data_IF_951493827503
#
_entry.id   IF_951493827503
#
_cell.length_a   1.000
_cell.length_b   1.000
_cell.length_c   1.000
_cell.angle_alpha   90.00
_cell.angle_beta   90.00
_cell.angle_gamma   90.00
#
_symmetry.space_group_name_H-M   'P 1'
#
loop_
_entity.id
_entity.type
_entity.pdbx_description
1 polymer ?
#
# COMPACT_ATOMS: atom_id res chain seq x y z
N UNK A 1 7.24 -7.03 -7.73
CA UNK A 1 6.31 -8.47 -7.32
C UNK A 1 4.85 -7.82 -7.70
N UNK A 2 4.65 -6.93 -6.36
CA UNK A 2 3.24 -6.53 -6.58
C UNK A 2 2.24 -5.98 -8.13
N UNK A 3 3.28 -5.24 -8.61
CA UNK A 3 2.65 -4.62 -9.83
C UNK A 3 2.35 -5.93 -10.91
N UNK A 4 3.44 -6.71 -11.12
CA UNK A 4 2.97 -7.89 -11.83
C UNK A 4 1.68 -9.04 -11.01
N UNK A 5 1.07 -8.65 -9.81
CA UNK A 5 0.40 -9.49 -8.90
C UNK A 5 -1.24 -8.83 -9.44
N UNK A 6 -1.01 -7.23 -9.18
CA UNK A 6 -2.51 -6.43 -8.99
C UNK A 6 -2.54 -6.01 -10.21
N UNK A 7 -1.66 -5.94 -11.21
CA UNK A 7 -1.71 -4.82 -12.46
C UNK A 7 -1.69 -3.75 -12.42
N UNK A 8 -1.43 -3.26 -11.22
CA UNK A 8 -1.87 -1.39 -10.74
C UNK A 8 -0.36 -1.15 -11.34
N UNK A 9 -0.40 0.05 -11.68
CA UNK A 9 0.17 0.72 -12.50
C UNK A 9 1.54 1.81 -11.47
N UNK A 10 1.62 1.41 -10.40
CA UNK A 10 2.32 1.75 -9.34
C UNK A 10 3.68 1.42 -9.08
N UNK A 11 4.88 2.08 -9.29
CA UNK A 11 6.41 1.47 -9.02
C UNK A 11 6.12 1.50 -7.25
N UNK A 12 6.14 2.13 -6.59
CA UNK A 12 6.18 1.88 -5.33
C UNK A 12 4.68 1.52 -4.63
N UNK A 13 4.30 0.50 -4.61
CA UNK A 13 2.99 0.17 -4.04
C UNK A 13 3.19 0.10 -2.54
N UNK A 14 4.24 0.33 -2.00
CA UNK A 14 4.76 0.29 -0.35
C UNK A 14 5.24 1.44 0.84
N UNK A 15 5.35 2.52 -0.91
CA UNK A 15 5.47 3.84 0.00
C UNK A 15 4.27 4.39 1.21
N UNK A 16 4.84 4.29 2.55
CA UNK A 16 4.63 4.81 3.74
C UNK A 16 3.81 6.27 4.03
N UNK A 17 4.73 7.39 3.27
CA UNK A 17 4.61 8.41 2.76
C UNK A 17 3.43 8.83 1.45
N UNK A 18 2.09 9.22 2.38
CA UNK A 18 1.11 9.16 0.59
C UNK A 18 -0.16 10.28 1.08
N UNK A 19 -0.74 10.87 0.20
CA UNK A 19 -1.87 11.90 0.46
C UNK A 19 -2.80 11.35 0.09
N UNK A 20 -4.35 11.16 1.01
CA UNK A 20 -5.09 11.28 0.49
C UNK A 20 -5.97 12.13 0.13
N UNK A 21 -7.08 12.67 -0.70
CA UNK A 21 -8.09 13.63 -0.78
C UNK A 21 -9.18 13.34 0.43
N UNK A 22 -10.05 13.80 0.87
CA UNK A 22 -11.01 13.84 0.96
C UNK A 22 -12.45 12.70 0.77
N UNK A 23 -12.13 12.61 -0.45
CA UNK A 23 -13.02 12.25 -1.20
C UNK A 23 -12.62 10.88 -1.73
N UNK A 24 -11.70 10.35 -1.74
CA UNK A 24 -10.75 9.19 -2.04
C UNK A 24 -11.08 8.51 -0.45
N UNK A 25 -10.73 8.77 0.45
CA UNK A 25 -10.60 8.08 1.83
C UNK A 25 -12.84 7.57 2.27
N UNK A 26 -13.43 8.87 1.44
CA UNK A 26 -14.71 8.83 2.02
C UNK A 26 -15.65 7.98 1.01
N UNK A 27 -14.85 7.50 0.08
CA UNK A 27 -15.47 6.64 -0.98
C UNK A 27 -14.67 4.91 -1.46
N UNK A 28 -13.98 4.83 -0.28
CA UNK A 28 -13.55 3.27 0.21
C UNK A 28 -13.87 2.97 1.36
N UNK A 29 -14.49 1.72 1.49
CA UNK A 29 -15.11 0.75 2.49
C UNK A 29 -13.68 1.08 3.54
N UNK A 30 -13.43 1.45 4.05
CA UNK A 30 -12.48 1.32 5.13
C UNK A 30 -12.36 0.40 6.01
N UNK A 31 -13.42 0.03 6.51
CA UNK A 31 -14.23 -1.44 7.84
C UNK A 31 -13.80 -2.30 7.03
N UNK A 32 -13.35 -2.54 5.77
CA UNK A 32 -13.39 -3.65 4.83
C UNK A 32 -11.93 -3.88 4.70
N UNK A 33 -11.02 -2.88 5.27
CA UNK A 33 -9.12 -3.24 4.95
C UNK A 33 -8.92 -4.29 6.00
N UNK A 34 -8.60 -5.59 5.34
CA UNK A 34 -7.90 -7.04 5.70
C UNK A 34 -6.51 -6.72 6.27
N UNK A 35 -5.52 -5.91 5.31
CA UNK A 35 -4.83 -5.69 5.81
C UNK A 35 -3.46 -4.63 7.14
N UNK A 36 -2.95 -5.50 7.77
CA UNK A 36 -2.44 -4.63 9.40
C UNK A 36 -0.96 -4.44 8.75
N UNK A 37 -0.23 -3.39 9.38
CA UNK A 37 0.61 -3.02 9.94
C UNK A 37 1.62 -2.68 7.83
N UNK A 38 2.37 -3.25 7.21
CA UNK A 38 2.92 -2.67 5.91
C UNK A 38 2.03 -2.98 4.43
N UNK A 39 1.64 -3.77 5.08
CA UNK A 39 0.33 -4.35 3.62
C UNK A 39 -0.94 -3.55 3.02
N UNK A 40 -1.32 -3.24 4.16
CA UNK A 40 -2.23 -2.11 4.32
C UNK A 40 -2.11 -0.77 2.87
N UNK A 41 -1.09 -0.54 2.85
CA UNK A 41 -0.46 0.47 2.20
C UNK A 41 -0.50 0.11 0.51
N UNK A 42 -0.71 -1.19 0.67
CA UNK A 42 -0.60 -2.09 -0.70
C UNK A 42 -2.35 -2.11 -1.30
N UNK A 43 -2.87 -2.28 -0.52
CA UNK A 43 -4.67 -2.45 -0.52
C UNK A 43 -5.19 -1.04 -0.53
N UNK A 44 -4.80 -0.04 0.14
CA UNK A 44 -5.06 1.27 0.48
C UNK A 44 -5.10 2.11 -0.89
N UNK A 45 -3.76 1.47 -2.12
CA UNK A 45 -3.61 2.19 -3.29
C UNK A 45 -4.19 0.89 -4.00
N UNK A 46 -4.43 0.00 -4.09
CA UNK A 46 -4.95 -1.12 -4.59
C UNK A 46 -6.31 -0.63 -5.24
N UNK A 47 -7.26 -0.83 -3.87
CA UNK A 47 -8.64 0.12 -3.52
C UNK A 47 -8.78 0.90 -4.25
N UNK A 48 -8.29 2.14 -4.33
CA UNK A 48 -7.95 3.67 -4.71
C UNK A 48 -7.82 3.24 -6.68
N UNK A 49 -6.42 2.41 -6.93
CA UNK A 49 -6.88 2.40 -8.01
C UNK A 49 -7.94 1.41 -9.20
N UNK A 50 -8.60 0.52 -8.14
CA UNK A 50 -9.75 -0.01 -8.82
C UNK A 50 -11.12 0.62 -8.63
N UNK A 51 -10.98 1.68 -7.86
CA UNK A 51 -11.80 2.63 -7.40
C UNK A 51 -11.91 3.88 -8.59
N UNK A 52 -10.83 3.84 -9.46
CA UNK A 52 -10.90 4.72 -11.03
C UNK A 52 -10.15 5.92 -10.42
N UNK A 53 -9.40 6.07 -9.09
CA UNK A 53 -8.86 7.28 -9.06
C UNK A 53 -7.56 7.68 -9.84
N UNK A 54 -7.09 8.99 -9.93
CA UNK A 54 -5.91 8.85 -10.35
C UNK A 54 -4.70 8.82 -9.23
N UNK A 55 -4.09 8.07 -9.54
CA UNK A 55 -2.57 8.10 -8.73
C UNK A 55 -1.46 8.98 -9.52
N UNK A 56 -0.29 9.52 -8.11
CA UNK A 56 0.53 10.42 -8.84
C UNK A 56 1.57 9.58 -7.80
N UNK A 57 2.86 9.57 -8.52
CA UNK A 57 3.89 9.33 -7.70
C UNK A 57 4.92 10.59 -7.74
N UNK A 58 5.30 10.71 -6.73
CA UNK A 58 6.10 12.36 -6.90
C UNK A 58 7.62 12.02 -5.85
N UNK A 59 8.32 11.69 -6.68
CA UNK A 59 9.88 11.75 -6.14
C UNK A 59 10.15 12.52 -4.69
N UNK A 60 10.80 11.34 -3.92
CA UNK A 60 11.05 12.01 -2.68
C UNK A 60 12.49 11.72 -2.44
N UNK A 61 13.44 12.25 -1.49
CA UNK A 61 14.93 11.90 -0.93
C UNK A 61 14.62 11.44 0.52
N UNK A 62 14.66 9.78 0.36
CA UNK A 62 14.70 9.25 1.82
C UNK A 62 16.18 9.31 2.22
N UNK A 63 15.50 9.93 3.80
CA UNK A 63 17.31 9.92 4.75
C UNK A 63 17.30 8.71 5.86
N UNK A 64 17.60 8.06 6.09
CA UNK A 64 17.60 7.02 6.77
C UNK A 64 17.81 7.49 8.50
N UNK A 65 16.72 6.77 9.05
CA UNK A 65 16.43 7.02 10.52
C UNK A 65 17.96 6.56 11.28
N UNK A 66 18.31 7.52 11.89
CA UNK A 66 19.26 7.74 12.43
C UNK A 66 19.58 6.80 13.87
N UNK A 67 18.34 7.00 14.58
CA UNK A 67 18.14 6.67 15.59
C UNK A 67 17.00 5.92 15.98
N UNK A 68 17.17 4.38 17.01
CA UNK A 68 16.45 3.62 17.52
C UNK A 68 16.32 2.26 16.48
N UNK A 69 15.60 1.14 16.87
CA UNK A 69 14.94 -0.23 16.44
C UNK A 69 14.23 -0.11 15.40
N UNK A 70 14.22 -0.85 14.26
CA UNK A 70 13.23 -1.37 13.45
C UNK A 70 12.33 -1.56 13.97
N UNK A 71 10.73 -1.50 13.32
CA UNK A 71 9.68 -2.55 13.98
C UNK A 71 9.34 -3.43 12.83
N UNK A 72 10.05 -3.68 12.00
CA UNK A 72 10.19 -4.46 10.70
C UNK A 72 10.63 -5.80 11.05
N UNK A 73 9.99 -6.76 10.64
CA UNK A 73 10.32 -7.82 10.92
C UNK A 73 10.29 -9.24 9.69
N UNK A 74 10.81 -9.48 9.72
CA UNK A 74 10.69 -11.08 8.29
C UNK A 74 8.91 -11.26 8.25
N UNK A 75 8.32 -11.53 9.53
CA UNK A 75 7.54 -12.29 9.55
C UNK A 75 6.35 -11.20 8.83
N UNK A 76 6.29 -9.74 8.71
CA UNK A 76 5.30 -8.67 8.01
C UNK A 76 5.72 -8.79 6.79
N UNK A 77 7.14 -9.12 6.71
CA UNK A 77 7.45 -9.34 4.78
C UNK A 77 6.56 -10.36 4.02
N UNK A 78 6.65 -11.60 5.23
CA UNK A 78 6.06 -12.32 4.40
C UNK A 78 4.56 -12.63 4.48
N UNK A 79 3.38 -12.35 5.42
CA UNK A 79 2.26 -12.53 5.35
C UNK A 79 1.81 -10.75 4.26
N UNK A 80 2.76 -9.78 3.73
CA UNK A 80 1.93 -9.06 2.67
C UNK A 80 2.83 -9.56 2.17
N UNK A 81 3.53 -10.61 1.33
CA UNK A 81 3.68 -11.09 0.09
C UNK A 81 2.53 -11.99 -0.39
N UNK A 82 1.88 -12.87 1.11
CA UNK A 82 0.52 -13.87 0.81
C UNK A 82 -0.17 -12.94 0.70
N UNK A 83 -0.83 -11.78 1.58
CA UNK A 83 -2.02 -10.72 1.02
C UNK A 83 -2.18 -9.85 -0.05
N UNK A 84 -1.14 -9.80 -1.18
CA UNK A 84 -1.36 -9.69 -2.65
C UNK A 84 -1.87 -10.24 -3.44
N UNK A 85 -2.03 -11.30 -2.48
CA UNK A 85 -2.02 -13.09 -3.66
C UNK A 85 -3.54 -12.86 -3.76
N UNK A 86 -4.38 -12.34 -2.29
CA UNK A 86 -5.51 -12.66 -2.25
C UNK A 86 -6.06 -11.44 -2.44
N UNK A 87 -5.48 -10.47 -2.79
CA UNK A 87 -5.77 -8.67 -3.03
C UNK A 87 -6.59 -9.07 -4.87
N UNK A 88 -6.11 -9.94 -5.80
CA UNK A 88 -6.28 -10.07 -6.82
C UNK A 88 -8.01 -11.05 -7.14
N UNK A 89 -8.26 -11.66 -5.67
CA UNK A 89 -9.94 -11.90 -5.43
C UNK A 89 -10.70 -10.76 -5.28
N UNK A 90 -10.36 -9.30 -4.78
CA UNK A 90 -11.04 -8.67 -4.04
C UNK A 90 -11.48 -7.41 -5.11
#
# INVERSE_FOLDING_TARGET
>A
YTQLITWMPIKDPTAGFVCYTQKVLASLPLDEIQFIGYAFQIEMKYRTWKAGFKITEVPITFIDRTEGVSKMSKGIVKEAMMGVWKMKQL
#
